data_IF_608443305913
#
_entry.id   IF_608443305913
#
_cell.length_a   1.000
_cell.length_b   1.000
_cell.length_c   1.000
_cell.angle_alpha   90.00
_cell.angle_beta   90.00
_cell.angle_gamma   90.00
#
_symmetry.space_group_name_H-M   'P 1'
#
loop_
_entity.id
_entity.type
_entity.pdbx_description
1 polymer ?
#
# COMPACT_ATOMS: atom_id res chain seq x y z
N UNK A 1 -7.75 14.13 12.41
CA UNK A 1 -8.00 12.98 12.72
C UNK A 1 -7.03 12.46 13.92
N UNK A 2 -7.94 12.30 14.91
CA UNK A 2 -6.86 11.08 16.13
C UNK A 2 -7.36 9.37 15.92
N UNK A 3 -6.64 9.10 15.07
CA UNK A 3 -6.72 7.54 15.29
C UNK A 3 -5.79 7.05 16.36
N UNK A 4 -7.09 6.27 17.27
CA UNK A 4 -6.51 5.76 18.86
C UNK A 4 -6.43 4.36 18.72
N UNK A 5 -7.04 3.70 17.71
CA UNK A 5 -6.68 2.30 17.70
C UNK A 5 -5.81 1.67 16.25
N UNK A 6 -6.56 0.57 15.74
CA UNK A 6 -6.15 0.10 14.65
C UNK A 6 -6.06 1.54 13.29
N UNK A 7 -4.80 1.54 13.00
CA UNK A 7 -4.67 2.91 11.82
C UNK A 7 -4.74 2.20 10.66
N UNK A 8 -3.97 0.38 10.56
CA UNK A 8 -3.48 0.01 9.22
C UNK A 8 -4.39 0.17 8.07
N UNK A 9 -6.04 0.16 7.85
CA UNK A 9 -7.31 0.38 7.39
C UNK A 9 -6.96 2.22 6.57
N UNK A 10 -7.52 2.55 7.50
CA UNK A 10 -6.73 4.11 6.74
C UNK A 10 -5.41 4.61 6.08
N UNK A 11 -4.97 4.05 6.91
CA UNK A 11 -3.50 3.88 6.10
C UNK A 11 -3.23 3.02 5.16
N UNK A 12 -3.95 2.25 4.91
CA UNK A 12 -3.57 1.28 3.48
C UNK A 12 -4.83 1.81 2.32
N UNK A 13 -5.56 2.55 2.73
CA UNK A 13 -6.62 3.11 1.87
C UNK A 13 -6.31 4.93 1.73
N UNK A 14 -5.23 5.27 2.16
CA UNK A 14 -4.53 6.71 2.26
C UNK A 14 -4.24 7.37 0.85
N UNK A 15 -5.16 8.34 0.09
CA UNK A 15 -4.79 8.71 -1.47
C UNK A 15 -2.97 9.30 -1.37
N UNK A 16 -3.02 9.12 -2.57
CA UNK A 16 -1.65 9.80 -3.00
C UNK A 16 -1.65 11.38 -3.17
N UNK A 17 -1.63 12.26 -1.32
CA UNK A 17 -1.43 12.87 -1.14
C UNK A 17 -0.61 12.81 -0.32
N UNK A 18 0.76 13.71 0.09
CA UNK A 18 1.85 13.35 1.30
C UNK A 18 1.03 13.97 2.74
N UNK A 19 1.14 12.68 3.17
CA UNK A 19 0.82 12.32 4.85
C UNK A 19 1.27 13.86 5.56
N UNK A 20 0.57 15.17 5.88
CA UNK A 20 0.79 16.30 6.22
C UNK A 20 1.71 16.07 7.50
N UNK A 21 1.23 15.24 8.19
CA UNK A 21 2.01 14.72 9.46
C UNK A 21 1.58 13.69 10.25
N UNK A 22 1.83 12.85 10.93
CA UNK A 22 1.87 11.83 12.00
C UNK A 22 2.19 12.05 12.90
N UNK A 23 2.08 12.77 14.21
CA UNK A 23 2.77 13.17 14.86
C UNK A 23 2.63 11.72 16.24
N UNK A 24 1.66 11.31 16.44
CA UNK A 24 1.19 10.14 17.17
C UNK A 24 1.36 9.14 16.84
N UNK A 25 1.98 8.47 15.94
CA UNK A 25 2.23 7.11 15.33
C UNK A 25 2.68 6.07 16.38
N UNK A 26 3.36 6.40 18.04
CA UNK A 26 3.41 5.98 19.17
C UNK A 26 1.83 5.59 19.92
N UNK A 27 1.09 5.99 19.50
CA UNK A 27 -0.21 6.35 20.15
C UNK A 27 -1.34 5.07 19.42
N UNK A 28 -1.07 4.84 18.20
CA UNK A 28 -1.99 3.86 17.45
C UNK A 28 -1.27 2.17 17.62
N UNK A 29 -1.93 1.53 17.72
CA UNK A 29 -1.63 -0.28 17.36
C UNK A 29 -0.14 -0.66 16.51
N UNK A 30 0.31 -1.27 17.27
CA UNK A 30 1.72 -1.70 16.46
C UNK A 30 1.15 -1.96 14.62
N UNK A 31 1.56 -1.47 13.63
CA UNK A 31 1.33 -2.15 12.14
C UNK A 31 1.63 -3.59 11.96
N UNK A 32 2.56 -3.63 12.73
CA UNK A 32 2.88 -5.35 12.34
C UNK A 32 2.89 -6.07 14.01
N UNK A 33 1.84 -6.83 13.45
CA UNK A 33 0.82 -7.54 15.04
C UNK A 33 2.05 -8.18 16.03
N UNK A 34 3.27 -8.47 15.37
CA UNK A 34 4.08 -9.36 16.35
C UNK A 34 5.09 -8.46 16.83
N UNK A 35 5.18 -7.43 16.72
CA UNK A 35 5.69 -6.02 17.53
C UNK A 35 5.91 -5.15 18.17
N UNK A 36 6.70 -4.85 19.38
CA UNK A 36 5.93 -3.46 20.31
C UNK A 36 5.57 -2.48 19.17
N UNK A 37 5.23 -0.94 19.58
CA UNK A 37 4.96 0.60 18.89
C UNK A 37 6.69 0.69 17.96
N UNK A 38 7.52 0.54 19.07
CA UNK A 38 8.81 1.47 18.84
C UNK A 38 9.71 0.99 17.86
N UNK A 39 9.35 -0.62 17.77
CA UNK A 39 10.15 -1.45 16.94
C UNK A 39 9.16 -1.66 15.51
N UNK A 40 7.57 -1.54 15.70
CA UNK A 40 7.00 -1.46 14.45
C UNK A 40 6.99 -0.26 13.96
N UNK A 41 7.63 0.73 14.26
CA UNK A 41 7.63 2.43 13.84
C UNK A 41 8.93 2.13 12.80
N UNK A 42 9.94 1.63 14.12
CA UNK A 42 11.78 1.57 13.48
C UNK A 42 11.63 0.77 12.04
N UNK A 43 10.84 -0.28 12.36
CA UNK A 43 10.69 -1.14 10.98
C UNK A 43 9.90 -0.22 9.86
N UNK A 44 8.95 0.54 9.82
CA UNK A 44 8.28 0.77 9.11
C UNK A 44 9.28 2.19 8.63
N UNK A 45 9.94 3.10 9.18
CA UNK A 45 10.86 3.46 8.88
C UNK A 45 11.96 3.10 8.20
N UNK A 46 12.67 1.68 8.25
CA UNK A 46 13.08 1.30 7.20
C UNK A 46 12.57 1.15 5.61
N UNK A 47 11.14 0.98 5.86
CA UNK A 47 10.91 1.06 4.45
C UNK A 47 10.62 2.31 3.67
N UNK A 48 10.55 3.84 5.06
CA UNK A 48 10.85 5.14 4.04
C UNK A 48 11.85 5.62 3.89
N UNK A 49 13.24 4.93 4.35
CA UNK A 49 14.67 5.26 3.82
C UNK A 49 15.03 4.96 2.24
N UNK A 50 13.97 3.66 1.95
CA UNK A 50 14.45 3.50 0.77
C UNK A 50 13.03 3.97 -0.27
N UNK A 51 12.47 4.45 -0.07
CA UNK A 51 11.30 5.26 -0.77
C UNK A 51 10.45 5.95 -0.16
N UNK A 52 10.95 7.11 0.74
CA UNK A 52 9.62 8.19 1.53
C UNK A 52 9.14 9.22 0.46
N UNK A 53 9.38 9.22 -0.24
CA UNK A 53 8.07 9.37 -1.61
C UNK A 53 6.95 8.58 -1.70
N UNK A 54 6.77 7.86 -1.71
CA UNK A 54 5.80 6.17 -1.90
C UNK A 54 5.20 5.34 -0.52
N UNK A 55 5.69 6.46 0.17
CA UNK A 55 5.55 6.40 1.79
C UNK A 55 3.77 6.29 2.08
N UNK A 56 2.79 5.08 2.41
CA UNK A 56 1.50 5.27 2.25
C UNK A 56 0.64 5.64 1.43
N UNK A 57 1.17 5.90 0.18
CA UNK A 57 0.53 5.38 -0.77
C UNK A 57 0.20 4.61 -1.53
N UNK A 58 -1.25 4.36 -1.57
CA UNK A 58 -2.00 3.19 -2.12
C UNK A 58 -1.49 2.76 -3.64
N UNK A 59 -0.89 1.80 -4.12
CA UNK A 59 -0.42 1.34 -5.22
C UNK A 59 -1.17 0.17 -5.55
N UNK A 60 -1.98 0.26 -7.06
CA UNK A 60 -2.62 -0.86 -7.47
C UNK A 60 -1.92 -1.40 -8.95
N UNK A 61 -2.03 -2.87 -8.50
CA UNK A 61 -1.53 -3.54 -9.40
C UNK A 61 -2.35 -4.51 -9.72
N UNK A 62 -2.83 -4.69 -11.42
CA UNK A 62 -3.60 -6.28 -12.14
C UNK A 62 -2.72 -6.75 -12.43
N UNK A 63 -3.17 -8.40 -12.16
CA UNK A 63 -2.75 -9.77 -13.18
C UNK A 63 -3.46 -10.06 -14.22
N UNK A 64 -3.52 -9.95 -15.03
CA UNK A 64 -4.49 -10.18 -15.66
C UNK A 64 -4.85 -11.54 -16.22
N UNK A 65 -3.70 -12.61 -16.27
CA UNK A 65 -4.24 -13.66 -16.05
C UNK A 65 -4.67 -14.74 -15.19
N UNK A 66 -4.97 -14.34 -13.71
CA UNK A 66 -5.44 -14.84 -13.01
C UNK A 66 -6.78 -13.40 -12.62
N UNK A 67 -6.82 -12.66 -13.45
CA UNK A 67 -7.92 -11.83 -12.50
C UNK A 67 -7.75 -11.08 -11.43
N UNK A 68 -6.58 -10.67 -10.93
CA UNK A 68 -6.00 -10.23 -9.70
C UNK A 68 -6.21 -8.92 -9.52
N UNK A 69 -6.72 -8.25 -8.61
CA UNK A 69 -5.74 -6.90 -8.16
C UNK A 69 -5.16 -7.08 -6.51
N UNK A 70 -3.80 -6.30 -6.85
CA UNK A 70 -3.32 -6.50 -5.91
C UNK A 70 -3.03 -4.91 -5.28
N UNK A 71 -4.00 -4.37 -4.17
CA UNK A 71 -3.78 -3.16 -3.93
C UNK A 71 -2.65 -3.33 -2.32
N UNK A 72 -1.82 -2.43 -3.20
CA UNK A 72 -0.64 -2.70 -2.50
C UNK A 72 -0.06 -0.59 -1.48
N UNK A 73 0.29 -1.11 -0.54
CA UNK A 73 0.74 0.19 0.47
C UNK A 73 1.81 0.22 0.98
N UNK A 74 3.20 0.94 0.31
CA UNK A 74 4.28 1.06 0.02
C UNK A 74 4.44 0.07 1.88
N UNK A 75 5.60 -0.24 2.27
CA UNK A 75 6.14 -0.74 3.71
C UNK A 75 5.54 -1.68 4.39
N UNK A 76 4.21 -2.02 4.73
CA UNK A 76 3.22 -2.55 5.56
C UNK A 76 2.16 -3.29 4.74
N UNK A 77 1.54 -3.18 4.00
CA UNK A 77 0.37 -3.82 3.51
C UNK A 77 0.49 -4.33 2.00
N UNK A 78 -0.23 -5.25 1.55
CA UNK A 78 -1.08 -5.61 0.51
C UNK A 78 -2.26 -6.17 0.89
N UNK A 79 -3.03 -6.41 0.27
CA UNK A 79 -4.50 -7.10 -0.11
C UNK A 79 -5.14 -7.56 -1.55
N UNK A 80 -4.77 -8.32 -1.65
CA UNK A 80 -5.86 -9.55 -2.99
C UNK A 80 -6.84 -9.57 -3.27
N UNK A 81 -7.34 -8.91 -4.14
CA UNK A 81 -8.91 -9.04 -4.54
C UNK A 81 -8.69 -10.15 -5.84
N UNK A 82 -9.54 -11.14 -5.50
CA UNK A 82 -9.54 -12.24 -6.81
C UNK A 82 -10.49 -11.53 -7.93
N UNK A 83 -10.23 -10.31 -8.21
CA UNK A 83 -11.25 -9.49 -9.42
C UNK A 83 -10.31 -8.70 -9.90
N UNK A 84 -10.66 -8.22 -10.93
CA UNK A 84 -10.25 -6.49 -11.79
C UNK A 84 -11.05 -5.86 -11.16
N UNK A 85 -10.70 -4.42 -9.96
CA UNK A 85 -10.85 -3.68 -9.28
C UNK A 85 -10.99 -2.71 -10.17
N UNK A 86 -12.05 -1.74 -10.51
CA UNK A 86 -11.92 -0.38 -10.87
C UNK A 86 -11.43 0.67 -9.72
N UNK A 87 -10.58 1.58 -9.97
CA UNK A 87 -9.89 2.69 -9.08
C UNK A 87 -9.69 4.04 -9.26
N UNK A 88 -10.16 4.77 -9.03
CA UNK A 88 -10.41 6.70 -9.39
C UNK A 88 -8.72 6.57 -9.35
N UNK A 89 -7.86 6.68 -8.84
CA UNK A 89 -6.73 7.38 -8.05
C UNK A 89 -5.07 6.72 -8.00
N UNK A 90 -4.65 5.99 -8.43
CA UNK A 90 -3.46 5.03 -7.88
C UNK A 90 -2.29 4.55 -9.09
N UNK A 91 -1.62 4.83 -9.15
CA UNK A 91 -0.26 4.28 -9.57
C UNK A 91 -0.41 2.82 -10.62
N UNK A 92 -0.83 3.18 -11.30
CA UNK A 92 -0.80 1.26 -12.50
C UNK A 92 -0.04 0.55 -12.37
N UNK A 93 0.27 -1.03 -12.48
CA UNK A 93 0.92 -1.82 -12.77
C UNK A 93 0.58 -3.11 -12.86
N UNK A 94 1.58 -3.97 -13.93
CA UNK A 94 1.53 -5.26 -14.00
C UNK A 94 2.29 -6.03 -13.29
N UNK A 95 1.99 -7.05 -12.43
CA UNK A 95 2.90 -8.32 -12.25
C UNK A 95 3.13 -8.86 -13.35
N UNK A 96 4.48 -8.62 -13.53
CA UNK A 96 5.23 -9.42 -14.42
C UNK A 96 5.33 -11.09 -14.51
N UNK A 97 6.22 -11.14 -13.13
CA UNK A 97 6.35 -13.02 -12.61
C UNK A 97 6.37 -13.17 -11.07
N UNK A 98 5.59 -14.27 -10.78
CA UNK A 98 5.40 -14.01 -9.45
C UNK A 98 6.47 -16.02 -9.55
N UNK A 99 7.53 -15.66 -8.04
CA UNK A 99 8.10 -16.37 -7.72
C UNK A 99 8.21 -17.34 -6.19
N UNK A 100 6.94 -18.06 -5.84
CA UNK A 100 6.91 -18.69 -4.79
C UNK A 100 6.43 -17.12 -4.05
N UNK A 101 6.42 -16.43 -3.21
CA UNK A 101 5.87 -15.22 -2.14
C UNK A 101 6.64 -13.65 -2.67
N UNK A 102 7.32 -13.98 -3.49
CA UNK A 102 7.58 -12.89 -4.57
C UNK A 102 7.01 -12.52 -5.58
N UNK A 103 6.83 -11.27 -5.98
CA UNK A 103 5.82 -10.60 -7.38
C UNK A 103 7.19 -9.32 -7.97
N UNK A 104 7.27 -10.02 -9.39
CA UNK A 104 8.09 -8.66 -9.90
C UNK A 104 6.75 -8.22 -10.43
N UNK A 105 7.03 -6.43 -10.31
CA UNK A 105 5.63 -5.52 -10.88
C UNK A 105 6.63 -4.64 -11.63
N UNK A 106 5.78 -4.19 -12.95
CA UNK A 106 6.08 -3.28 -13.51
C UNK A 106 5.06 -2.02 -13.94
N UNK A 107 5.32 -0.57 -13.03
CA UNK A 107 5.05 0.49 -13.50
C UNK A 107 4.54 0.95 -14.53
N UNK A 108 3.07 1.01 -15.27
CA UNK A 108 2.41 1.72 -15.85
C UNK A 108 1.78 2.64 -15.98
N UNK A 109 1.50 3.33 -17.08
CA UNK A 109 0.42 4.51 -17.38
C UNK A 109 -0.72 3.25 -16.68
N UNK A 110 -1.56 4.19 -16.26
CA UNK A 110 -3.14 3.69 -16.17
C UNK A 110 -3.94 3.62 -17.39
N UNK A 111 -4.73 2.45 -18.06
CA UNK A 111 -5.37 2.26 -19.18
C UNK A 111 -6.96 3.26 -18.43
N UNK A 112 -7.71 3.86 -20.15
CA UNK A 112 -8.63 4.29 -19.90
C UNK A 112 -9.75 3.60 -19.20
N UNK A 113 -9.96 1.75 -18.94
CA UNK A 113 -10.80 1.51 -18.10
C UNK A 113 -10.59 1.14 -17.04
N UNK A 114 -9.45 1.48 -16.61
CA UNK A 114 -8.23 1.59 -14.75
C UNK A 114 -9.02 2.98 -14.46
N UNK A 115 -9.29 4.00 -15.12
CA UNK A 115 -9.36 5.57 -14.40
C UNK A 115 -10.93 5.33 -13.80
N UNK A 116 -11.23 5.46 -13.11
CA UNK A 116 -13.16 5.92 -12.93
C UNK A 116 -12.61 7.31 -12.68
N UNK A 117 -13.55 8.15 -13.65
CA UNK A 117 -13.56 9.57 -13.54
C UNK A 117 -15.19 10.33 -12.86
#
# INVERSE_FOLDING_TARGET
>A
MDMRCDASSFLSSHPQFPLMSLHHFDMVEPIFPSMDRAESTRHLMKAAKVDQSRMMQQTVCHHRQSNWTFSISWGYFVHLYERIMPIDRCECCDVICVHGRKADVKFRECMTDEIIA
#
